data_IF_644226088932
#
_entry.id   IF_644226088932
#
_cell.length_a   1.000
_cell.length_b   1.000
_cell.length_c   1.000
_cell.angle_alpha   90.00
_cell.angle_beta   90.00
_cell.angle_gamma   90.00
#
_symmetry.space_group_name_H-M   'P 1'
#
loop_
_entity.id
_entity.type
_entity.pdbx_description
1 polymer ?
#
# COMPACT_ATOMS: atom_id res chain seq x y z
N UNK A 1 42.81 -0.83 80.19
CA UNK A 1 41.54 -1.20 80.68
C UNK A 1 40.58 -1.53 79.04
N UNK A 2 41.05 -2.37 78.26
CA UNK A 2 40.65 -2.41 76.64
C UNK A 2 40.47 -3.88 76.43
N UNK A 3 39.72 -4.51 77.22
CA UNK A 3 39.55 -5.75 77.14
C UNK A 3 37.85 -6.59 77.32
N UNK A 4 36.40 -5.31 77.84
CA UNK A 4 35.42 -5.76 78.25
C UNK A 4 34.24 -5.17 76.54
N UNK A 5 34.78 -4.26 76.09
CA UNK A 5 33.80 -4.09 74.98
C UNK A 5 33.83 -4.47 73.94
N UNK A 6 34.72 -6.09 73.69
CA UNK A 6 34.32 -6.43 72.32
C UNK A 6 33.96 -8.02 72.63
N UNK A 7 33.20 -8.31 73.74
CA UNK A 7 32.55 -9.76 74.51
C UNK A 7 30.87 -8.98 74.05
N UNK A 8 30.68 -7.63 74.68
CA UNK A 8 29.21 -7.26 74.26
C UNK A 8 28.65 -6.90 73.23
N UNK A 9 29.89 -6.61 71.82
CA UNK A 9 29.25 -6.07 70.82
C UNK A 9 28.98 -7.61 70.12
N UNK A 10 29.82 -9.04 70.17
CA UNK A 10 30.13 -10.17 69.15
C UNK A 10 28.42 -10.92 69.89
N UNK A 11 27.95 -10.77 70.94
CA UNK A 11 27.02 -10.99 71.65
C UNK A 11 25.56 -10.39 71.60
N UNK A 12 25.51 -9.41 70.65
CA UNK A 12 24.06 -8.78 70.42
C UNK A 12 24.62 -8.87 68.68
N UNK A 13 25.51 -9.12 67.83
CA UNK A 13 25.37 -9.56 66.62
C UNK A 13 25.00 -11.16 66.19
N UNK A 14 25.18 -11.65 67.23
CA UNK A 14 24.56 -13.36 67.05
C UNK A 14 23.20 -13.49 67.27
N UNK A 15 22.62 -12.93 68.47
CA UNK A 15 20.99 -13.04 68.07
C UNK A 15 20.30 -12.22 67.39
N UNK A 16 21.37 -11.13 66.23
CA UNK A 16 19.97 -10.25 65.09
C UNK A 16 20.35 -10.97 63.70
N UNK A 17 21.33 -11.94 63.66
CA UNK A 17 21.70 -12.53 62.30
C UNK A 17 19.66 -13.21 61.89
N UNK A 18 19.20 -13.73 62.73
CA UNK A 18 18.07 -14.17 62.43
C UNK A 18 16.66 -13.26 62.55
N UNK A 19 16.57 -12.31 63.05
CA UNK A 19 16.14 -11.26 62.50
C UNK A 19 16.02 -10.18 61.47
N UNK A 20 16.98 -9.71 60.88
CA UNK A 20 17.46 -9.44 59.69
C UNK A 20 17.31 -10.36 58.38
N UNK A 21 17.42 -12.18 58.44
CA UNK A 21 17.15 -13.00 57.39
C UNK A 21 15.63 -12.61 57.68
N UNK A 22 14.44 -12.69 58.85
CA UNK A 22 12.44 -12.36 59.09
C UNK A 22 12.56 -11.44 57.84
N UNK A 23 13.44 -10.10 58.49
CA UNK A 23 12.64 -8.81 57.84
C UNK A 23 13.00 -8.90 56.61
N UNK A 24 14.03 -9.02 55.72
CA UNK A 24 13.70 -9.51 53.97
C UNK A 24 12.87 -10.24 53.59
N UNK A 25 12.45 -11.55 54.27
CA UNK A 25 11.99 -11.88 53.69
C UNK A 25 10.69 -11.31 53.63
N UNK A 26 9.57 -10.18 54.54
CA UNK A 26 8.74 -9.43 54.56
C UNK A 26 9.18 -7.96 53.49
N UNK A 27 10.11 -7.56 53.47
CA UNK A 27 10.73 -6.74 52.46
C UNK A 27 10.58 -7.24 51.28
N UNK A 28 10.72 -8.57 50.74
CA UNK A 28 10.61 -9.02 49.57
C UNK A 28 9.39 -9.65 49.31
N UNK A 29 8.55 -9.97 50.65
CA UNK A 29 6.93 -10.56 49.69
C UNK A 29 6.23 -8.97 49.80
N UNK A 30 6.36 -7.65 50.49
CA UNK A 30 5.90 -6.66 50.22
C UNK A 30 6.28 -5.98 48.72
N UNK A 31 7.23 -6.02 48.47
CA UNK A 31 7.94 -5.53 47.05
C UNK A 31 7.14 -6.75 45.80
N UNK A 32 7.04 -7.72 45.68
CA UNK A 32 6.47 -8.98 45.26
C UNK A 32 5.29 -7.87 45.40
N UNK A 33 4.46 -8.31 46.04
CA UNK A 33 3.02 -7.81 46.39
C UNK A 33 2.91 -5.89 45.65
N UNK A 34 3.63 -4.94 46.15
CA UNK A 34 3.62 -4.18 45.17
C UNK A 34 3.90 -4.06 44.31
N UNK A 35 4.66 -4.85 43.51
CA UNK A 35 4.97 -5.22 42.18
C UNK A 35 3.94 -5.49 41.22
N UNK A 36 3.17 -6.46 41.93
CA UNK A 36 1.85 -7.26 41.28
C UNK A 36 1.09 -6.43 41.19
N UNK A 37 0.30 -5.41 42.08
CA UNK A 37 -0.75 -4.73 42.40
C UNK A 37 -0.49 -3.36 41.23
N UNK A 38 1.05 -2.95 41.23
CA UNK A 38 1.12 -2.08 40.07
C UNK A 38 1.42 -2.79 38.63
N UNK A 39 1.60 -3.91 38.85
CA UNK A 39 1.67 -4.53 37.26
C UNK A 39 0.34 -4.71 36.86
N UNK A 40 -0.84 -4.70 37.51
CA UNK A 40 -2.16 -5.58 37.41
C UNK A 40 -3.50 -3.90 37.18
N UNK A 41 -2.56 -2.74 37.87
CA UNK A 41 -3.11 -1.63 37.76
C UNK A 41 -2.18 -0.76 36.39
N UNK A 42 -1.25 -1.15 35.73
CA UNK A 42 -0.41 -0.58 34.77
C UNK A 42 -1.60 -0.11 33.69
N UNK A 43 -3.07 -0.93 33.35
CA UNK A 43 -3.28 -0.21 32.37
C UNK A 43 -4.07 1.26 32.56
N UNK A 44 -4.18 1.46 34.08
CA UNK A 44 -5.14 2.29 34.82
C UNK A 44 -3.89 3.44 34.97
N UNK A 45 -2.74 3.42 35.32
CA UNK A 45 -1.59 4.32 35.29
C UNK A 45 -0.93 4.82 34.04
N UNK A 46 -1.17 3.91 33.50
CA UNK A 46 -0.39 4.03 31.71
C UNK A 46 -1.51 5.13 30.93
N UNK A 47 -2.30 5.61 31.70
CA UNK A 47 -3.74 6.12 30.40
C UNK A 47 -3.38 7.58 30.69
N UNK A 48 -1.92 7.92 30.05
CA UNK A 48 -1.23 9.50 29.77
C UNK A 48 -0.03 8.52 28.93
N UNK A 49 0.08 6.94 28.67
CA UNK A 49 1.64 7.05 28.52
C UNK A 49 1.60 5.84 26.93
N UNK A 50 0.36 5.41 26.22
CA UNK A 50 -0.37 4.48 25.50
C UNK A 50 0.24 4.99 24.19
N UNK A 51 1.04 6.44 24.41
CA UNK A 51 1.45 6.62 22.78
C UNK A 51 2.79 6.13 23.04
N UNK A 52 3.54 6.44 23.71
CA UNK A 52 5.42 6.47 23.82
C UNK A 52 6.23 5.36 24.06
N UNK A 53 5.62 3.61 23.70
CA UNK A 53 6.14 2.29 23.53
C UNK A 53 6.94 2.46 22.12
N UNK A 54 7.74 2.81 21.44
CA UNK A 54 7.96 2.78 20.22
C UNK A 54 7.95 1.40 19.86
N UNK A 55 6.97 0.49 19.67
CA UNK A 55 6.50 -0.72 18.68
C UNK A 55 7.94 -1.51 17.87
N UNK A 56 8.33 -2.45 18.77
CA UNK A 56 9.72 -2.67 18.60
C UNK A 56 9.26 -3.04 16.84
N UNK A 57 10.03 -2.57 15.85
CA UNK A 57 9.64 -3.02 14.43
C UNK A 57 10.52 -4.04 13.93
N UNK A 58 9.49 -4.95 13.80
CA UNK A 58 9.52 -6.24 13.76
C UNK A 58 9.52 -6.17 11.88
N UNK A 59 10.82 -6.07 11.51
CA UNK A 59 11.49 -6.40 10.37
C UNK A 59 10.29 -6.85 9.31
N UNK A 60 8.92 -7.58 9.86
CA UNK A 60 7.98 -8.16 8.84
C UNK A 60 6.94 -6.96 8.58
N UNK A 61 6.84 -5.80 9.65
CA UNK A 61 5.93 -4.56 9.38
C UNK A 61 6.79 -3.20 9.18
N UNK A 62 7.55 -3.54 8.18
CA UNK A 62 7.63 -2.63 6.89
C UNK A 62 6.30 -3.02 6.13
N UNK A 63 5.40 -2.36 6.93
CA UNK A 63 4.37 -1.69 6.46
C UNK A 63 4.64 -0.81 5.27
N UNK A 64 4.88 -1.28 3.88
CA UNK A 64 5.16 -0.84 2.89
C UNK A 64 3.81 0.01 3.27
N UNK A 65 3.68 1.21 3.50
CA UNK A 65 2.77 2.58 3.40
C UNK A 65 2.07 2.34 2.20
N UNK A 66 1.39 1.47 2.12
CA UNK A 66 -0.14 0.94 1.19
C UNK A 66 0.24 2.43 0.29
N UNK A 67 0.09 2.62 -1.41
CA UNK A 67 0.03 3.87 -2.04
C UNK A 67 -1.07 4.34 -2.04
N UNK A 68 -1.27 5.03 -2.30
CA UNK A 68 -2.65 6.07 -1.91
C UNK A 68 -2.90 5.63 -3.69
N UNK A 69 -4.32 5.68 -3.58
CA UNK A 69 -5.41 5.95 -4.92
C UNK A 69 -4.76 7.11 -5.63
N UNK A 70 -4.04 6.95 -6.95
CA UNK A 70 -3.96 7.74 -7.35
C UNK A 70 -4.76 7.85 -9.22
N UNK A 71 -5.54 8.54 -9.50
CA UNK A 71 -5.61 8.61 -10.77
C UNK A 71 -4.78 8.67 -11.54
N UNK A 72 -4.79 8.06 -12.63
CA UNK A 72 -4.19 7.60 -13.81
C UNK A 72 -4.15 9.58 -14.77
N UNK A 73 -2.90 9.91 -14.89
CA UNK A 73 -2.67 11.32 -15.66
C UNK A 73 -2.10 11.28 -17.27
N UNK A 74 -3.27 11.56 -17.82
CA UNK A 74 -2.51 11.68 -19.55
C UNK A 74 -1.78 12.95 -19.52
N UNK A 75 -0.83 13.49 -19.43
CA UNK A 75 0.01 14.91 -19.97
C UNK A 75 0.08 14.74 -20.98
N UNK A 76 -0.11 15.73 -22.47
CA UNK A 76 0.20 15.84 -23.75
C UNK A 76 1.53 16.14 -23.60
N UNK A 77 2.66 15.99 -24.80
CA UNK A 77 3.70 16.36 -24.85
C UNK A 77 3.70 17.82 -24.83
N UNK A 78 4.91 18.76 -23.99
CA UNK A 78 4.86 19.77 -24.26
C UNK A 78 6.18 20.88 -24.75
N UNK A 79 6.26 21.57 -24.94
CA UNK A 79 7.59 22.69 -25.83
C UNK A 79 7.94 23.34 -24.57
N UNK A 80 8.37 22.96 -23.35
CA UNK A 80 8.93 23.88 -22.30
C UNK A 80 10.03 25.00 -22.93
N UNK A 81 10.55 24.72 -23.93
CA UNK A 81 11.35 26.08 -24.07
C UNK A 81 10.35 26.91 -25.07
N UNK A 82 9.33 26.85 -25.87
CA UNK A 82 8.26 27.50 -26.28
C UNK A 82 7.48 28.26 -25.14
N UNK A 83 6.73 27.31 -24.06
CA UNK A 83 6.14 27.80 -23.27
C UNK A 83 7.12 29.18 -21.97
N UNK A 84 8.54 29.04 -21.81
CA UNK A 84 9.31 29.29 -20.83
C UNK A 84 9.34 30.37 -21.41
N UNK A 85 8.76 31.04 -22.72
CA UNK A 85 8.63 32.68 -23.02
C UNK A 85 7.31 32.94 -22.85
N UNK A 86 7.08 34.22 -21.87
CA UNK A 86 6.33 34.87 -21.27
C UNK A 86 5.57 35.38 -22.23
N UNK A 87 4.30 34.90 -23.02
CA UNK A 87 2.62 35.94 -23.59
C UNK A 87 1.89 36.65 -22.64
N UNK A 88 1.29 37.28 -23.46
CA UNK A 88 0.05 37.78 -22.20
C UNK A 88 -0.92 36.69 -22.39
N UNK A 89 -1.25 36.09 -23.74
CA UNK A 89 -2.07 34.68 -23.13
C UNK A 89 -2.04 33.52 -21.90
N UNK A 90 -0.78 33.19 -22.16
CA UNK A 90 -0.01 32.81 -20.70
C UNK A 90 -0.11 33.19 -19.42
N UNK A 91 0.31 34.47 -19.30
CA UNK A 91 0.12 35.00 -18.19
C UNK A 91 -1.16 35.18 -17.79
N UNK A 92 -2.64 35.38 -18.76
CA UNK A 92 -3.82 35.83 -18.47
C UNK A 92 -4.01 34.27 -17.87
N UNK A 93 -3.81 32.87 -18.79
CA UNK A 93 -4.41 31.42 -18.45
C UNK A 93 -3.62 31.17 -17.08
N UNK A 94 -2.40 31.70 -16.59
CA UNK A 94 -1.57 31.43 -15.00
C UNK A 94 -2.16 32.21 -14.44
N UNK A 95 -2.66 33.53 -14.80
CA UNK A 95 -3.93 34.37 -13.39
C UNK A 95 -4.89 33.70 -12.86
N UNK A 96 -5.67 33.37 -13.89
CA UNK A 96 -7.08 32.84 -13.56
C UNK A 96 -6.41 31.22 -12.64
N UNK A 97 -5.48 30.42 -13.25
CA UNK A 97 -5.16 28.93 -12.65
C UNK A 97 -4.55 29.31 -10.90
N UNK A 98 -3.91 30.63 -10.87
CA UNK A 98 -3.15 31.04 -9.29
C UNK A 98 -4.63 31.59 -8.51
N UNK A 99 -5.39 32.26 -9.13
CA UNK A 99 -6.49 32.55 -8.32
C UNK A 99 -7.50 31.89 -7.97
N UNK A 100 -7.74 30.30 -8.68
CA UNK A 100 -8.65 29.35 -7.96
C UNK A 100 -7.83 28.38 -7.29
N UNK A 101 -6.47 28.00 -7.42
CA UNK A 101 -5.78 27.52 -6.75
C UNK A 101 -4.89 27.52 -5.44
N UNK A 102 -3.83 28.85 -6.08
CA UNK A 102 -2.83 29.28 -5.52
C UNK A 102 -3.11 30.27 -4.33
N UNK A 103 -3.81 31.12 -4.40
CA UNK A 103 -4.53 32.00 -4.33
C UNK A 103 -5.06 31.92 -2.51
N UNK A 104 -5.54 30.93 -2.04
CA UNK A 104 -6.19 30.20 -0.86
C UNK A 104 -5.35 31.07 0.16
N UNK A 105 -3.70 29.89 -0.27
CA UNK A 105 -2.94 30.29 0.76
C UNK A 105 -1.75 31.31 0.46
N UNK A 106 -1.33 31.85 -0.85
CA UNK A 106 -0.65 32.70 -1.01
C UNK A 106 -1.41 34.14 -0.98
N UNK A 107 -1.85 34.36 -1.05
CA UNK A 107 -3.12 35.43 -1.43
C UNK A 107 -3.23 36.21 -2.80
N UNK A 108 -4.12 37.12 -2.72
CA UNK A 108 -4.62 37.32 -4.31
C UNK A 108 -3.65 37.98 -5.12
N UNK A 109 -2.97 38.73 -4.18
CA UNK A 109 -1.53 39.39 -4.64
C UNK A 109 -0.49 38.51 -4.98
N UNK A 110 -0.24 37.61 -3.97
CA UNK A 110 0.72 36.45 -4.04
C UNK A 110 1.41 37.20 -2.91
N UNK A 111 1.13 37.92 -1.80
CA UNK A 111 2.00 38.54 -0.93
C UNK A 111 2.16 36.95 0.67
N UNK A 112 1.69 36.14 0.21
CA UNK A 112 1.84 35.10 1.20
C UNK A 112 0.91 35.53 2.24
N UNK A 113 -0.12 35.82 2.24
CA UNK A 113 -1.40 36.34 3.14
C UNK A 113 -2.44 35.73 3.29
N UNK A 114 -2.66 34.46 2.19
CA UNK A 114 -3.89 33.93 2.13
C UNK A 114 -4.28 33.53 3.49
N UNK A 115 -5.66 33.30 3.26
CA UNK A 115 -6.44 32.86 4.75
C UNK A 115 -6.14 31.79 5.23
N UNK A 116 -6.18 30.72 4.11
CA UNK A 116 -5.45 29.01 4.38
C UNK A 116 -4.27 29.22 4.68
N UNK A 117 -3.36 30.14 4.32
CA UNK A 117 -2.01 30.12 4.50
C UNK A 117 -1.37 30.71 6.19
N UNK A 118 -2.54 31.72 7.17
CA UNK A 118 -2.44 32.49 7.32
C UNK A 118 -1.66 31.79 9.05
N UNK A 119 -1.44 30.21 9.60
CA UNK A 119 -1.75 29.14 10.64
C UNK A 119 -0.06 28.47 9.92
N UNK A 120 0.35 28.61 8.77
CA UNK A 120 1.94 27.94 8.26
C UNK A 120 2.66 28.23 9.09
N UNK A 121 3.68 27.62 9.51
CA UNK A 121 5.05 28.05 9.59
C UNK A 121 5.80 26.92 9.15
N UNK A 122 7.04 27.54 8.29
CA UNK A 122 7.02 29.14 7.88
C UNK A 122 5.85 29.66 6.81
N UNK A 123 4.98 30.88 6.80
CA UNK A 123 4.39 31.81 6.02
C UNK A 123 4.59 31.00 4.73
N UNK A 124 3.34 30.83 3.78
CA UNK A 124 3.61 30.74 2.45
C UNK A 124 4.20 32.16 1.67
N UNK A 125 5.10 31.89 0.67
CA UNK A 125 5.79 32.52 -0.45
C UNK A 125 5.67 33.83 -0.51
N UNK A 126 6.02 35.21 -0.04
CA UNK A 126 5.77 36.03 -0.46
C UNK A 126 6.89 36.11 -2.16
N UNK A 127 5.78 36.07 -3.44
CA UNK A 127 6.25 36.34 -4.84
C UNK A 127 6.94 37.48 -4.94
N UNK A 128 6.61 38.62 -4.30
CA UNK A 128 7.56 39.92 -4.37
C UNK A 128 8.88 39.60 -4.08
N UNK A 129 9.40 38.70 -3.12
CA UNK A 129 10.46 38.88 -2.71
C UNK A 129 11.50 37.86 -3.65
N UNK A 130 12.36 37.95 -4.24
CA UNK A 130 13.39 37.05 -4.11
C UNK A 130 14.17 36.26 -3.40
N UNK A 131 14.31 36.86 -1.91
CA UNK A 131 14.88 35.77 -0.88
C UNK A 131 14.04 35.14 0.12
N UNK A 132 14.70 33.72 0.14
CA UNK A 132 14.02 32.94 0.95
C UNK A 132 12.93 32.27 0.16
N UNK A 133 13.28 32.08 -0.98
CA UNK A 133 12.62 30.66 -1.49
C UNK A 133 13.32 29.70 -1.23
N UNK A 134 13.07 28.28 -0.93
CA UNK A 134 13.05 26.94 -1.00
C UNK A 134 14.25 26.22 -1.51
N UNK A 135 13.29 26.41 -3.27
CA UNK A 135 14.14 25.67 -4.16
C UNK A 135 15.30 26.62 -5.13
N UNK A 136 14.62 27.91 -4.92
CA UNK A 136 15.10 29.04 -5.65
C UNK A 136 13.71 30.04 -6.40
N UNK A 137 14.14 30.67 -6.66
CA UNK A 137 13.02 31.98 -7.35
C UNK A 137 12.98 31.80 -8.73
N UNK A 138 14.14 31.13 -9.17
CA UNK A 138 14.10 30.10 -11.03
C UNK A 138 13.08 29.64 -11.25
N UNK A 139 13.02 29.74 -12.64
CA UNK A 139 11.40 29.33 -13.48
C UNK A 139 11.47 27.73 -13.16
N UNK A 140 12.76 26.51 -12.94
CA UNK A 140 13.24 24.99 -12.99
C UNK A 140 12.95 24.99 -11.92
N UNK A 141 13.06 25.77 -11.10
CA UNK A 141 12.46 25.47 -9.36
C UNK A 141 11.53 25.57 -8.87
N UNK A 142 11.02 27.15 -9.54
CA UNK A 142 9.49 26.86 -9.51
C UNK A 142 8.52 25.50 -9.90
N UNK A 143 8.83 24.62 -11.11
CA UNK A 143 8.36 24.18 -11.50
C UNK A 143 8.43 22.68 -10.84
N UNK A 144 9.37 22.38 -10.49
CA UNK A 144 9.94 21.49 -9.37
C UNK A 144 9.09 21.50 -7.89
N UNK A 145 8.82 22.76 -7.36
CA UNK A 145 7.91 23.23 -6.26
C UNK A 145 6.69 23.04 -6.79
N UNK A 146 6.17 23.10 -8.24
CA UNK A 146 4.96 22.31 -8.02
C UNK A 146 4.49 21.28 -8.56
N UNK A 147 5.20 20.77 -9.02
CA UNK A 147 5.57 18.76 -9.35
C UNK A 147 5.71 18.33 -8.09
N UNK A 148 6.62 19.24 -7.22
CA UNK A 148 6.97 17.77 -5.79
C UNK A 148 6.15 18.11 -4.84
N UNK A 149 5.80 19.70 -4.95
CA UNK A 149 5.39 20.28 -3.56
C UNK A 149 6.54 20.34 -2.25
N UNK A 150 6.12 21.08 -1.22
CA UNK A 150 7.00 21.16 0.02
C UNK A 150 6.79 20.63 1.11
N UNK A 151 5.99 19.52 1.08
CA UNK A 151 5.22 18.78 1.74
C UNK A 151 5.38 18.98 3.37
N UNK A 152 6.86 19.28 3.72
CA UNK A 152 7.24 19.05 5.20
C UNK A 152 6.83 20.70 5.64
N UNK A 153 6.38 21.65 4.76
CA UNK A 153 6.39 23.16 4.87
C UNK A 153 4.85 23.18 4.17
N UNK A 154 3.68 22.01 4.49
CA UNK A 154 2.14 22.53 4.22
C UNK A 154 2.09 22.46 2.54
N UNK A 155 3.29 22.82 1.73
CA UNK A 155 2.45 22.77 0.18
C UNK A 155 2.84 21.75 -0.25
N UNK A 156 1.44 21.02 -0.69
CA UNK A 156 0.92 19.79 -2.00
C UNK A 156 2.07 19.67 -2.87
N UNK A 157 1.84 18.69 -3.09
CA UNK A 157 2.30 18.75 -5.10
C UNK A 157 0.94 18.97 -5.65
N UNK A 158 1.41 19.60 -7.03
CA UNK A 158 0.10 20.02 -7.67
C UNK A 158 0.33 19.29 -9.18
N UNK A 159 1.02 18.14 -8.81
CA UNK A 159 1.38 16.84 -9.91
C UNK A 159 -0.05 16.71 -11.09
N UNK A 160 -1.03 17.12 -10.61
CA UNK A 160 -2.16 16.54 -11.17
C UNK A 160 -2.54 18.18 -12.07
N UNK A 161 -1.67 19.06 -12.02
CA UNK A 161 -1.99 19.55 -12.89
C UNK A 161 -1.04 19.58 -13.90
N UNK A 162 -1.85 20.08 -15.27
CA UNK A 162 -0.98 19.54 -16.76
C UNK A 162 0.11 20.37 -16.62
N UNK A 163 1.38 20.24 -17.06
CA UNK A 163 2.90 20.98 -17.40
C UNK A 163 2.47 22.58 -18.18
N UNK A 164 2.33 22.59 -19.09
CA UNK A 164 1.59 23.53 -20.13
C UNK A 164 0.70 24.95 -18.56
N UNK A 165 -0.14 24.17 -17.85
CA UNK A 165 -0.95 24.98 -16.72
C UNK A 165 0.04 25.03 -15.87
N UNK A 166 1.11 24.63 -15.06
CA UNK A 166 1.38 25.22 -14.21
C UNK A 166 3.00 25.76 -14.94
N UNK A 167 3.58 25.54 -15.96
CA UNK A 167 4.44 26.95 -16.74
C UNK A 167 3.31 27.89 -16.82
N UNK A 168 2.39 28.10 -17.02
CA UNK A 168 1.40 29.42 -17.12
C UNK A 168 1.13 30.24 -15.76
N UNK A 169 0.80 29.71 -14.78
CA UNK A 169 1.26 30.02 -13.16
C UNK A 169 2.71 30.85 -13.59
N UNK A 170 3.86 30.06 -13.46
CA UNK A 170 5.02 30.68 -13.46
C UNK A 170 4.97 31.35 -14.13
N UNK A 171 5.15 31.67 -15.11
CA UNK A 171 4.94 33.23 -16.03
C UNK A 171 4.14 34.11 -15.64
N UNK A 172 2.59 33.89 -14.82
CA UNK A 172 2.59 34.70 -14.24
C UNK A 172 2.97 35.12 -12.95
N UNK A 173 3.42 34.54 -11.89
CA UNK A 173 4.04 34.49 -10.63
C UNK A 173 5.28 35.43 -11.19
N UNK A 174 6.24 35.32 -12.57
CA UNK A 174 7.40 35.97 -12.96
C UNK A 174 6.57 37.54 -13.39
N UNK A 175 5.61 37.47 -13.49
CA UNK A 175 5.16 39.19 -14.03
C UNK A 175 4.85 39.58 -12.77
N UNK A 176 4.87 39.15 -11.17
CA UNK A 176 4.55 40.05 -9.88
C UNK A 176 6.20 40.65 -9.35
N UNK A 177 6.95 40.52 -10.00
CA UNK A 177 8.53 40.69 -9.59
C UNK A 177 9.58 40.76 -10.93
N UNK A 178 9.47 42.02 -11.03
CA UNK A 178 10.50 42.01 -12.70
C UNK A 178 12.00 41.25 -12.85
N UNK A 179 12.33 41.25 -11.13
CA UNK A 179 13.56 41.12 -11.01
C UNK A 179 14.02 39.61 -10.89
N UNK A 180 12.99 38.78 -11.48
CA UNK A 180 13.13 37.05 -11.35
C UNK A 180 14.17 36.94 -12.41
N UNK A 181 15.06 35.98 -11.81
CA UNK A 181 16.58 35.24 -12.98
C UNK A 181 15.73 34.99 -14.13
N UNK A 182 16.47 35.55 -15.28
CA UNK A 182 16.12 35.01 -16.68
C UNK A 182 15.97 33.69 -16.57
N UNK A 183 15.59 33.21 -17.78
CA UNK A 183 15.27 31.21 -17.93
C UNK A 183 17.23 31.17 -18.85
N UNK A 184 17.34 30.33 -18.27
CA UNK A 184 18.61 29.80 -18.88
C UNK A 184 17.91 28.32 -19.42
N UNK A 185 18.47 28.18 -20.83
CA UNK A 185 18.29 27.11 -21.80
C UNK A 185 18.41 25.74 -20.95
N UNK A 186 19.95 25.35 -20.63
CA UNK A 186 20.68 24.65 -19.52
C UNK A 186 19.50 24.12 -18.91
N UNK A 187 19.06 25.16 -18.09
CA UNK A 187 18.39 24.62 -16.86
C UNK A 187 16.64 23.65 -17.75
N UNK A 188 16.23 24.57 -18.62
CA UNK A 188 14.91 24.07 -19.22
C UNK A 188 15.24 22.41 -19.60
N UNK A 189 16.56 22.39 -20.37
CA UNK A 189 17.07 21.05 -20.77
C UNK A 189 16.85 20.12 -19.79
N UNK A 190 17.53 20.63 -18.15
CA UNK A 190 17.42 19.22 -17.61
C UNK A 190 16.00 19.51 -17.06
N UNK A 191 15.53 19.98 -16.94
CA UNK A 191 13.99 20.10 -16.49
C UNK A 191 13.17 18.94 -17.41
N UNK A 192 13.47 19.12 -18.73
CA UNK A 192 12.88 18.15 -20.00
C UNK A 192 13.13 16.95 -19.69
N UNK A 193 14.59 16.85 -19.47
CA UNK A 193 14.91 15.34 -19.23
C UNK A 193 14.81 14.46 -17.72
N UNK A 194 14.55 15.71 -16.72
CA UNK A 194 14.03 15.25 -15.39
C UNK A 194 12.37 14.41 -15.41
N UNK A 195 11.42 15.37 -15.97
CA UNK A 195 10.24 14.69 -16.15
C UNK A 195 9.42 14.85 -17.43
N UNK A 196 10.47 13.83 -18.74
CA UNK A 196 9.62 14.38 -19.89
C UNK A 196 8.99 14.47 -20.41
N UNK A 197 9.11 16.45 -20.32
CA UNK A 197 8.19 16.80 -20.77
C UNK A 197 7.38 16.87 -22.32
N UNK A 198 8.97 16.83 -22.79
CA UNK A 198 8.49 16.90 -24.17
C UNK A 198 8.12 15.51 -25.18
N UNK A 199 7.92 14.50 -24.32
CA UNK A 199 8.09 13.48 -24.51
C UNK A 199 6.17 12.86 -24.05
N UNK A 200 5.68 13.84 -23.33
CA UNK A 200 4.32 13.38 -22.73
C UNK A 200 4.57 12.38 -21.61
N UNK A 201 3.61 12.21 -20.25
CA UNK A 201 3.55 11.56 -19.68
C UNK A 201 2.46 10.57 -19.61
N UNK A 202 1.88 9.38 -19.47
CA UNK A 202 0.72 8.20 -19.29
C UNK A 202 1.33 7.50 -18.00
N UNK A 203 0.33 8.29 -17.00
CA UNK A 203 0.66 7.72 -15.73
C UNK A 203 -0.97 6.95 -15.20
N UNK A 204 -0.41 5.44 -15.00
CA UNK A 204 -1.78 4.68 -15.46
C UNK A 204 -2.34 4.95 -14.21
N UNK A 205 -3.70 4.39 -13.70
CA UNK A 205 -4.10 4.30 -12.09
C UNK A 205 -3.30 3.73 -11.46
N UNK A 206 -2.93 4.50 -10.57
CA UNK A 206 -2.65 3.47 -8.75
C UNK A 206 -3.61 2.90 -7.76
N UNK A 207 -3.75 1.38 -7.79
CA UNK A 207 -4.65 1.20 -6.91
C UNK A 207 -3.50 1.17 -5.52
N UNK A 208 -4.15 0.79 -4.40
CA UNK A 208 -3.55 0.40 -3.22
C UNK A 208 -3.03 -1.07 -3.23
N UNK A 209 -1.86 -1.51 -2.99
CA UNK A 209 -2.30 -3.36 -3.22
C UNK A 209 -3.29 -4.30 -2.45
N UNK A 210 -2.89 -3.79 -1.32
CA UNK A 210 -4.31 -4.62 -0.19
C UNK A 210 -5.29 -4.20 -1.37
N UNK A 211 -5.90 -3.05 -1.97
CA UNK A 211 -7.58 -3.11 -2.97
C UNK A 211 -7.16 -3.79 -4.13
N UNK A 212 -6.33 -4.16 -4.67
CA UNK A 212 -5.84 -5.08 -5.51
C UNK A 212 -5.83 -6.14 -5.52
N UNK A 213 -5.29 -6.99 -4.22
CA UNK A 213 -5.46 -8.09 -3.71
C UNK A 213 -6.93 -8.21 -3.49
N UNK A 214 -7.98 -7.69 -2.51
CA UNK A 214 -9.07 -7.86 -2.30
C UNK A 214 -9.86 -7.44 -3.74
N UNK A 215 -9.33 -7.10 -4.79
CA UNK A 215 -10.16 -7.19 -6.01
C UNK A 215 -9.89 -8.54 -6.60
N UNK A 216 -8.43 -9.12 -6.81
CA UNK A 216 -8.50 -10.61 -6.75
C UNK A 216 -8.94 -11.62 -6.44
N UNK A 217 -8.71 -11.50 -5.15
CA UNK A 217 -9.39 -12.43 -4.17
C UNK A 217 -11.49 -12.11 -4.64
N UNK A 218 -11.67 -10.92 -4.68
CA UNK A 218 -12.99 -10.67 -4.80
C UNK A 218 -13.42 -11.12 -6.05
N UNK A 219 -12.61 -11.29 -7.13
CA UNK A 219 -12.66 -11.90 -8.64
C UNK A 219 -12.94 -13.57 -8.80
N UNK A 220 -12.11 -13.97 -7.52
CA UNK A 220 -11.88 -15.62 -7.44
C UNK A 220 -13.32 -16.11 -6.69
N UNK A 221 -13.59 -15.02 -5.83
CA UNK A 221 -14.98 -15.53 -4.46
C UNK A 221 -16.15 -16.37 -5.45
N UNK A 222 -16.40 -15.62 -6.30
CA UNK A 222 -17.50 -16.75 -7.49
C UNK A 222 -16.96 -17.81 -8.60
N UNK A 223 -15.32 -17.91 -8.43
CA UNK A 223 -15.13 -18.83 -9.19
C UNK A 223 -15.01 -20.13 -8.09
N UNK A 224 -14.18 -19.50 -6.58
CA UNK A 224 -14.64 -20.65 -5.83
C UNK A 224 -15.52 -21.08 -5.39
N UNK A 225 -16.79 -20.03 -5.23
CA UNK A 225 -17.84 -20.96 -4.92
C UNK A 225 -18.72 -21.98 -5.89
N UNK A 226 -18.65 -21.95 -7.09
CA UNK A 226 -18.77 -22.61 -8.61
C UNK A 226 -18.08 -23.68 -8.19
N UNK A 227 -16.44 -23.22 -7.86
CA UNK A 227 -15.89 -25.27 -7.91
C UNK A 227 -16.40 -25.87 -6.21
N UNK A 228 -16.78 -24.86 -5.59
CA UNK A 228 -17.69 -25.77 -4.52
C UNK A 228 -18.57 -26.81 -4.66
N UNK A 229 -19.57 -25.77 -5.32
CA UNK A 229 -20.61 -26.44 -6.02
C UNK A 229 -20.35 -27.65 -6.91
N UNK A 230 -19.94 -27.60 -7.91
CA UNK A 230 -19.57 -29.02 -8.62
C UNK A 230 -18.85 -30.02 -7.70
N UNK A 231 -17.65 -29.70 -6.83
CA UNK A 231 -17.20 -30.33 -5.52
C UNK A 231 -18.76 -31.38 -4.83
N UNK A 232 -19.01 -30.43 -4.26
CA UNK A 232 -20.73 -30.93 -3.66
C UNK A 232 -21.73 -31.98 -4.72
N UNK A 233 -21.74 -31.79 -5.52
CA UNK A 233 -22.52 -32.43 -7.05
C UNK A 233 -21.73 -33.58 -7.34
N UNK A 234 -20.32 -33.20 -7.76
CA UNK A 234 -19.91 -35.01 -7.79
C UNK A 234 -19.80 -35.90 -6.47
N UNK A 235 -19.41 -35.45 -5.43
CA UNK A 235 -19.33 -35.99 -4.28
C UNK A 235 -20.72 -36.16 -3.56
N UNK A 236 -21.59 -36.15 -3.99
CA UNK A 236 -22.75 -36.48 -3.11
C UNK A 236 -23.19 -37.04 -4.61
N UNK A 237 -23.29 -37.47 -5.17
CA UNK A 237 -23.56 -37.76 -6.57
C UNK A 237 -23.48 -39.33 -6.78
N UNK A 238 -23.88 -40.93 -6.32
CA UNK A 238 -22.98 -41.96 -6.13
C UNK A 238 -24.06 -43.35 -6.64
N UNK A 239 -24.67 -42.44 -7.75
CA UNK A 239 -25.48 -43.53 -8.68
C UNK A 239 -25.87 -43.27 -10.25
N UNK A 240 -24.87 -42.21 -10.74
CA UNK A 240 -24.67 -42.05 -11.85
C UNK A 240 -23.17 -42.72 -12.64
N UNK A 241 -23.04 -43.51 -13.34
CA UNK A 241 -22.09 -44.24 -14.15
C UNK A 241 -20.67 -43.58 -14.38
N UNK A 242 -20.61 -42.37 -14.40
CA UNK A 242 -19.83 -41.21 -14.77
C UNK A 242 -19.54 -40.52 -13.31
N UNK A 243 -20.23 -40.34 -12.60
CA UNK A 243 -20.00 -40.06 -10.94
C UNK A 243 -19.10 -40.97 -10.59
N UNK A 244 -19.57 -42.26 -10.07
CA UNK A 244 -18.85 -43.44 -10.13
C UNK A 244 -17.22 -43.35 -10.52
N UNK A 245 -17.43 -43.49 -11.75
CA UNK A 245 -15.91 -43.78 -12.82
C UNK A 245 -15.17 -42.67 -12.34
N UNK A 246 -15.50 -41.46 -12.48
CA UNK A 246 -14.70 -40.18 -11.85
C UNK A 246 -14.08 -40.58 -9.87
N UNK A 247 -15.25 -40.75 -9.37
CA UNK A 247 -14.62 -41.65 -8.22
C UNK A 247 -13.59 -42.56 -8.15
N UNK A 248 -13.94 -43.14 -9.18
CA UNK A 248 -12.79 -44.32 -9.06
C UNK A 248 -11.38 -44.06 -9.84
N UNK A 249 -11.33 -42.98 -10.46
CA UNK A 249 -9.92 -43.02 -11.24
C UNK A 249 -9.82 -41.79 -10.81
N UNK A 250 -10.44 -40.97 -9.89
CA UNK A 250 -9.65 -39.73 -9.77
C UNK A 250 -8.37 -39.82 -8.24
N UNK A 251 -7.58 -39.31 -7.91
CA UNK A 251 -6.83 -39.55 -6.69
C UNK A 251 -6.70 -38.14 -5.70
N UNK A 252 -7.53 -37.29 -6.40
CA UNK A 252 -7.13 -35.84 -5.90
C UNK A 252 -8.75 -35.43 -6.54
N UNK A 253 -9.75 -35.56 -5.56
CA UNK A 253 -10.74 -34.58 -6.27
C UNK A 253 -10.71 -33.41 -6.45
N UNK A 254 -10.16 -32.28 -5.45
CA UNK A 254 -10.35 -30.64 -5.47
C UNK A 254 -9.02 -30.65 -6.96
N UNK A 255 -8.13 -31.09 -6.75
CA UNK A 255 -7.33 -30.90 -7.96
C UNK A 255 -7.86 -31.25 -9.50
N UNK A 256 -8.49 -32.69 -9.03
CA UNK A 256 -9.33 -32.52 -10.38
C UNK A 256 -10.09 -31.78 -11.38
N UNK A 257 -10.87 -31.32 -10.04
CA UNK A 257 -12.29 -30.10 -10.37
C UNK A 257 -11.41 -29.07 -10.60
N UNK A 258 -10.45 -28.51 -9.60
CA UNK A 258 -9.56 -27.21 -10.12
C UNK A 258 -9.20 -27.31 -11.58
N UNK A 259 -8.36 -28.39 -11.70
CA UNK A 259 -7.98 -28.78 -13.07
C UNK A 259 -8.48 -28.90 -14.17
N UNK A 260 -10.15 -29.04 -14.55
CA UNK A 260 -10.61 -29.17 -15.13
C UNK A 260 -11.71 -28.14 -15.11
N UNK A 261 -11.89 -27.45 -14.83
CA UNK A 261 -12.25 -25.74 -14.08
C UNK A 261 -11.20 -24.76 -15.12
N UNK A 262 -10.29 -24.94 -15.26
CA UNK A 262 -9.07 -23.89 -15.45
C UNK A 262 -9.09 -23.95 -17.05
N UNK A 263 -9.26 -25.22 -17.65
CA UNK A 263 -9.28 -25.52 -19.14
C UNK A 263 -10.60 -26.14 -19.45
N UNK A 264 -11.80 -25.64 -19.69
CA UNK A 264 -13.08 -25.63 -20.06
C UNK A 264 -13.33 -26.05 -21.21
N UNK A 265 -12.08 -25.45 -22.57
CA UNK A 265 -12.06 -26.30 -24.06
C UNK A 265 -12.11 -27.89 -24.06
N UNK A 266 -11.69 -28.67 -22.92
CA UNK A 266 -12.49 -29.65 -22.90
C UNK A 266 -13.95 -30.10 -23.22
N UNK A 267 -14.57 -29.35 -23.17
CA UNK A 267 -15.78 -29.44 -22.83
C UNK A 267 -16.50 -29.35 -24.36
N UNK A 268 -15.96 -29.11 -25.00
CA UNK A 268 -15.95 -28.96 -26.53
C UNK A 268 -16.66 -29.98 -27.51
N UNK A 269 -15.44 -31.27 -26.78
CA UNK A 269 -15.77 -32.76 -27.52
C UNK A 269 -14.44 -33.82 -26.66
N UNK A 270 -15.71 -34.61 -26.42
CA UNK A 270 -14.76 -36.00 -25.69
C UNK A 270 -13.38 -36.13 -25.83
N UNK A 271 -12.63 -35.63 -27.25
CA UNK A 271 -11.40 -35.96 -28.02
C UNK A 271 -10.73 -35.37 -26.46
N UNK A 272 -10.79 -34.04 -26.70
CA UNK A 272 -10.20 -32.82 -25.81
C UNK A 272 -10.46 -33.30 -24.52
N UNK A 273 -11.64 -33.50 -23.82
CA UNK A 273 -11.14 -34.19 -22.53
C UNK A 273 -10.09 -35.10 -22.33
N UNK A 274 -10.03 -36.28 -23.31
CA UNK A 274 -8.66 -37.78 -23.22
C UNK A 274 -7.50 -37.07 -23.23
N UNK A 275 -7.61 -35.85 -24.63
CA UNK A 275 -5.85 -35.82 -24.55
C UNK A 275 -5.72 -34.77 -23.24
N UNK A 276 -6.38 -33.62 -22.92
CA UNK A 276 -6.12 -32.98 -21.68
C UNK A 276 -5.33 -33.98 -20.26
N UNK A 277 -6.46 -35.41 -20.07
CA UNK A 277 -6.44 -35.97 -19.12
C UNK A 277 -5.01 -36.68 -19.54
N UNK A 278 -4.96 -37.08 -20.69
CA UNK A 278 -4.04 -38.24 -20.88
C UNK A 278 -2.60 -37.47 -20.94
N UNK A 279 -2.21 -36.38 -21.16
CA UNK A 279 -1.16 -35.72 -21.28
C UNK A 279 -0.39 -35.69 -20.47
N UNK A 280 -0.79 -35.70 -18.89
CA UNK A 280 -0.37 -35.72 -17.69
C UNK A 280 -1.34 -36.39 -16.67
N UNK A 281 -1.84 -37.38 -16.16
CA UNK A 281 -2.89 -37.69 -15.62
C UNK A 281 -2.55 -37.31 -13.50
N UNK A 282 -1.43 -37.64 -13.37
CA UNK A 282 -1.21 -37.41 -12.18
C UNK A 282 -1.16 -35.45 -11.56
N UNK A 283 -0.85 -34.34 -12.87
CA UNK A 283 -0.98 -33.17 -12.63
C UNK A 283 -2.44 -33.08 -12.65
N UNK A 284 -3.15 -33.97 -13.82
CA UNK A 284 -4.86 -33.53 -13.62
C UNK A 284 -5.48 -33.95 -12.52
N UNK A 285 -4.85 -34.45 -11.61
CA UNK A 285 -5.50 -35.13 -10.48
C UNK A 285 -6.47 -36.74 -10.58
N UNK A 286 -5.79 -37.59 -11.50
CA UNK A 286 -6.36 -38.68 -11.75
C UNK A 286 -5.49 -39.65 -11.54
N UNK A 287 -5.74 -40.83 -11.42
CA UNK A 287 -5.02 -42.07 -10.98
C UNK A 287 -4.15 -42.47 -12.71
N UNK A 288 -2.99 -43.31 -12.49
CA UNK A 288 -2.76 -43.61 -13.81
C UNK A 288 -3.57 -44.59 -14.77
N UNK A 289 -4.34 -45.62 -13.37
CA UNK A 289 -5.64 -46.37 -14.36
C UNK A 289 -6.41 -45.72 -15.60
N UNK A 290 -6.66 -44.13 -15.40
CA UNK A 290 -7.43 -43.87 -15.77
C UNK A 290 -7.43 -43.85 -17.94
N UNK A 291 -6.18 -44.33 -17.82
CA UNK A 291 -5.92 -44.69 -19.12
C UNK A 291 -5.90 -45.87 -19.83
N UNK A 292 -6.43 -46.64 -19.00
CA UNK A 292 -7.10 -48.17 -19.41
C UNK A 292 -8.56 -47.61 -19.49
N UNK A 293 -9.09 -46.46 -19.59
CA UNK A 293 -10.37 -46.77 -19.97
C UNK A 293 -11.08 -46.81 -21.47
N UNK A 294 -12.13 -47.68 -21.43
CA UNK A 294 -12.85 -48.20 -23.12
C UNK A 294 -13.33 -46.62 -23.33
N UNK A 295 -13.50 -46.71 -24.47
CA UNK A 295 -14.01 -45.44 -25.56
C UNK A 295 -16.06 -45.27 -24.46
N UNK A 296 -16.56 -46.22 -24.30
CA UNK A 296 -17.40 -46.56 -23.35
C UNK A 296 -17.68 -45.54 -22.35
N UNK A 297 -16.55 -45.79 -21.07
CA UNK A 297 -16.13 -45.59 -19.95
C UNK A 297 -15.68 -43.79 -20.21
N UNK A 298 -15.36 -43.74 -20.97
CA UNK A 298 -14.95 -42.30 -21.51
C UNK A 298 -16.36 -41.52 -21.84
N UNK A 299 -16.62 -42.41 -22.81
CA UNK A 299 -18.30 -41.27 -23.17
C UNK A 299 -18.67 -41.12 -21.65
N UNK A 300 -19.21 -42.33 -20.96
CA UNK A 300 -19.92 -41.56 -19.37
C UNK A 300 -19.23 -40.69 -18.66
N UNK A 301 -18.08 -40.70 -18.32
CA UNK A 301 -17.15 -39.55 -18.03
C UNK A 301 -17.13 -38.31 -18.68
N UNK A 302 -17.04 -37.69 -19.92
CA UNK A 302 -17.53 -37.29 -20.66
C UNK A 302 -18.78 -36.57 -20.57
N UNK A 303 -19.89 -37.33 -20.41
CA UNK A 303 -21.35 -36.77 -20.42
C UNK A 303 -21.38 -36.33 -19.24
N UNK A 304 -21.16 -37.08 -18.07
CA UNK A 304 -21.59 -36.74 -16.75
C UNK A 304 -20.64 -35.14 -16.41
N UNK A 305 -19.21 -35.37 -16.61
CA UNK A 305 -18.50 -34.29 -16.64
C UNK A 305 -18.83 -32.62 -17.53
N UNK A 306 -19.35 -32.69 -18.29
CA UNK A 306 -20.60 -31.92 -19.19
C UNK A 306 -21.40 -31.55 -18.71
N UNK A 307 -22.21 -32.30 -17.70
CA UNK A 307 -23.75 -31.96 -17.22
C UNK A 307 -23.39 -31.64 -15.84
N UNK A 308 -22.22 -31.58 -15.22
CA UNK A 308 -21.68 -31.03 -13.77
C UNK A 308 -21.67 -29.56 -14.02
N UNK A 309 -20.10 -29.40 -14.93
CA UNK A 309 -19.54 -28.44 -15.54
C UNK A 309 -20.43 -27.80 -16.58
N UNK A 310 -21.52 -27.86 -16.72
CA UNK A 310 -22.58 -27.10 -17.61
C UNK A 310 -23.01 -25.53 -16.62
N UNK A 311 -22.99 -25.38 -15.51
CA UNK A 311 -23.12 -24.62 -14.32
C UNK A 311 -22.15 -23.68 -14.53
N UNK A 312 -20.81 -23.36 -14.88
CA UNK A 312 -20.13 -22.65 -15.82
C UNK A 312 -20.21 -22.26 -16.88
N UNK A 313 -21.29 -21.74 -17.04
CA UNK A 313 -21.49 -20.52 -18.08
C UNK A 313 -20.53 -19.33 -17.59
N UNK A 314 -19.30 -18.95 -18.00
CA UNK A 314 -19.13 -17.32 -18.20
C UNK A 314 -20.03 -16.44 -18.81
#
# INVERSE_FOLDING_TARGET
>A
MEQDNNTEYSSKLKNSLPFYGVIYIFVLIAIITAGYTYFKNIDFIAMNSKDLLPKQLDSAQAFMLDIAMKKGITSPPVDVYKLSVSTPELVAKGKGLFETTCSPCHGPEGKGDGPAGANLNPKPRNFHELSGWTNGPNFESMYITLQEGITNRGMASYANIPPEDRIAIINFLRTLNPNYPAVKQENLKALDDAYSLSKGVKQPNQIPVKDAIKKVLGDDAGRDSLIMKIDLNISSNTTDAGAVLFKSKVRDRVKAVNFLADNLKWNDNKNDLVKLIMSDPYVAGFKTEIMNLSDDEWNQLYTYLKGVFSTIKV
#
